data_IF_502771854038
#
_entry.id   IF_502771854038
#
_cell.length_a   1.000
_cell.length_b   1.000
_cell.length_c   1.000
_cell.angle_alpha   90.00
_cell.angle_beta   90.00
_cell.angle_gamma   90.00
#
_symmetry.space_group_name_H-M   'P 1'
#
loop_
_entity.id
_entity.type
_entity.pdbx_description
1 polymer ?
#
# COMPACT_ATOMS: atom_id res chain seq x y z
N UNK A 1 -12.90 6.32 -34.74
CA UNK A 1 -14.17 5.50 -34.58
C UNK A 1 -15.12 7.09 -34.94
N UNK A 2 -15.38 7.94 -34.12
CA UNK A 2 -15.88 8.96 -34.61
C UNK A 2 -16.08 9.82 -36.06
N UNK A 3 -14.98 10.03 -36.75
CA UNK A 3 -14.98 10.19 -38.16
C UNK A 3 -15.18 9.48 -38.93
N UNK A 4 -15.07 8.30 -39.09
CA UNK A 4 -15.99 7.27 -39.76
C UNK A 4 -17.45 6.96 -39.49
N UNK A 5 -17.73 7.02 -37.97
CA UNK A 5 -19.57 7.14 -38.20
C UNK A 5 -19.88 8.40 -38.66
N UNK A 6 -19.09 9.69 -38.19
CA UNK A 6 -19.57 10.86 -39.31
C UNK A 6 -19.94 10.86 -40.63
N UNK A 7 -18.78 9.93 -41.45
CA UNK A 7 -19.13 9.56 -42.65
C UNK A 7 -19.65 8.22 -43.26
N UNK A 8 -20.20 7.43 -42.76
CA UNK A 8 -20.92 6.34 -42.56
C UNK A 8 -22.41 7.13 -42.18
N UNK A 9 -22.88 7.90 -41.89
CA UNK A 9 -24.05 9.08 -41.45
C UNK A 9 -24.28 9.86 -42.68
N UNK A 10 -23.33 10.51 -43.07
CA UNK A 10 -23.45 11.67 -44.62
C UNK A 10 -23.55 10.70 -45.77
N UNK A 11 -23.29 9.46 -45.72
CA UNK A 11 -23.33 8.41 -47.16
C UNK A 11 -24.36 7.16 -46.59
N UNK A 12 -25.30 6.95 -45.92
CA UNK A 12 -25.64 6.36 -45.10
C UNK A 12 -26.24 4.57 -46.16
N UNK A 13 -25.99 4.68 -47.40
CA UNK A 13 -26.21 3.45 -48.76
C UNK A 13 -24.45 2.80 -48.36
N UNK A 14 -23.35 3.68 -47.96
CA UNK A 14 -22.19 2.75 -48.03
C UNK A 14 -22.71 1.78 -46.70
N UNK A 15 -22.51 0.16 -46.69
CA UNK A 15 -22.58 -0.05 -45.89
C UNK A 15 -21.42 -0.95 -45.19
N UNK A 16 -20.51 -1.11 -45.88
CA UNK A 16 -19.04 -1.05 -45.86
C UNK A 16 -18.61 0.24 -44.64
N UNK A 17 -18.76 1.25 -44.81
CA UNK A 17 -18.34 2.29 -43.79
C UNK A 17 -19.16 2.02 -42.76
N UNK A 18 -20.35 1.65 -42.61
CA UNK A 18 -20.86 1.15 -41.05
C UNK A 18 -20.24 0.17 -40.79
N UNK A 19 -19.85 -1.15 -41.27
CA UNK A 19 -19.10 -2.32 -40.59
C UNK A 19 -17.92 -1.46 -40.19
N UNK A 20 -17.04 -0.94 -41.05
CA UNK A 20 -15.61 -0.07 -40.65
C UNK A 20 -16.18 0.34 -38.91
N UNK A 21 -17.16 1.55 -39.36
CA UNK A 21 -17.37 2.00 -37.46
C UNK A 21 -17.56 1.13 -36.67
N UNK A 22 -18.48 0.13 -37.13
CA UNK A 22 -18.71 -1.11 -35.56
C UNK A 22 -17.80 -1.90 -35.55
N UNK A 23 -16.81 -2.09 -36.39
CA UNK A 23 -15.55 -2.82 -35.65
C UNK A 23 -14.62 -1.76 -34.98
N UNK A 24 -14.28 -0.57 -35.41
CA UNK A 24 -13.15 0.65 -34.54
C UNK A 24 -14.19 1.05 -33.38
N UNK A 25 -15.65 1.29 -33.10
CA UNK A 25 -16.46 0.64 -31.59
C UNK A 25 -16.42 -0.09 -31.10
N UNK A 26 -16.31 -1.71 -31.45
CA UNK A 26 -15.94 -2.57 -30.99
C UNK A 26 -14.38 -2.85 -30.00
N UNK A 27 -13.64 -2.04 -30.45
CA UNK A 27 -12.28 -2.29 -30.49
C UNK A 27 -11.91 -1.19 -29.62
N UNK A 28 -12.78 0.08 -29.88
CA UNK A 28 -12.23 0.95 -28.67
C UNK A 28 -13.16 0.82 -27.31
N UNK A 29 -13.85 0.14 -27.11
CA UNK A 29 -15.44 -0.84 -26.57
C UNK A 29 -14.24 -1.46 -25.81
N UNK A 30 -13.70 -2.52 -26.21
CA UNK A 30 -12.65 -3.83 -25.59
C UNK A 30 -11.25 -2.95 -25.10
N UNK A 31 -10.71 -1.83 -25.77
CA UNK A 31 -10.01 -1.26 -24.61
C UNK A 31 -10.09 -1.12 -23.68
N UNK A 32 -11.18 0.24 -23.45
CA UNK A 32 -11.50 0.86 -22.62
C UNK A 32 -11.67 -0.25 -21.35
N UNK A 33 -12.99 -1.47 -21.73
CA UNK A 33 -12.87 -2.61 -20.51
C UNK A 33 -11.71 -3.20 -20.19
N UNK A 34 -10.67 -3.76 -21.11
CA UNK A 34 -9.25 -3.96 -20.30
C UNK A 34 -8.54 -3.16 -19.69
N UNK A 35 -8.38 -1.93 -20.20
CA UNK A 35 -8.14 -1.02 -19.02
C UNK A 35 -8.83 -0.77 -17.62
N UNK A 36 -10.10 -0.98 -17.95
CA UNK A 36 -10.49 -0.90 -16.37
C UNK A 36 -10.91 -1.70 -15.71
N UNK A 37 -10.59 -3.06 -16.04
CA UNK A 37 -9.93 -4.38 -15.83
C UNK A 37 -8.63 -4.12 -14.85
N UNK A 38 -7.65 -3.87 -15.85
CA UNK A 38 -6.49 -3.74 -15.51
C UNK A 38 -6.61 -3.05 -14.19
N UNK A 39 -7.17 -1.69 -14.12
CA UNK A 39 -6.84 -0.87 -13.07
C UNK A 39 -8.01 -1.49 -12.17
N UNK A 40 -8.71 -2.22 -12.23
CA UNK A 40 -9.90 -2.69 -10.89
C UNK A 40 -8.98 -3.69 -10.08
N UNK A 41 -8.15 -4.32 -10.45
CA UNK A 41 -7.52 -5.60 -9.81
C UNK A 41 -6.12 -4.56 -8.89
N UNK A 42 -5.73 -3.55 -9.56
CA UNK A 42 -4.76 -3.21 -8.98
C UNK A 42 -5.11 -2.82 -7.70
N UNK A 43 -6.56 -1.73 -7.79
CA UNK A 43 -6.91 -1.07 -6.91
C UNK A 43 -7.53 -2.00 -5.63
N UNK A 44 -8.11 -3.17 -5.68
CA UNK A 44 -8.67 -3.88 -5.47
C UNK A 44 -7.77 -4.48 -4.39
N UNK A 45 -6.54 -4.73 -4.89
CA UNK A 45 -5.34 -5.41 -4.07
C UNK A 45 -4.90 -4.31 -3.12
N UNK A 46 -4.77 -2.61 -3.68
CA UNK A 46 -4.27 -2.05 -2.75
C UNK A 46 -5.31 -1.93 -1.45
N UNK A 47 -6.55 -1.75 -1.87
CA UNK A 47 -7.54 -1.58 -0.88
C UNK A 47 -7.45 -2.40 0.01
N UNK A 48 -7.24 -4.04 -0.07
CA UNK A 48 -7.44 -4.95 1.20
C UNK A 48 -5.68 -4.91 1.62
N UNK A 49 -4.68 -4.39 1.29
CA UNK A 49 -3.19 -3.98 2.20
C UNK A 49 -3.68 -3.01 2.88
N UNK A 50 -4.19 -1.97 2.90
CA UNK A 50 -4.94 -0.77 3.55
C UNK A 50 -5.81 -1.18 4.52
N UNK A 51 -6.62 -2.11 4.49
CA UNK A 51 -7.85 -2.73 5.27
C UNK A 51 -7.12 -3.46 6.60
N UNK A 52 -6.03 -4.28 5.91
CA UNK A 52 -5.56 -5.30 7.02
C UNK A 52 -4.97 -4.44 7.63
N UNK A 53 -3.53 -3.25 7.57
CA UNK A 53 -3.09 -2.23 9.00
C UNK A 53 -3.83 -1.23 9.39
N UNK A 54 -4.73 -1.10 9.14
CA UNK A 54 -5.98 -0.38 9.62
C UNK A 54 -6.19 -0.92 10.83
N UNK A 55 -6.33 -2.16 11.08
CA UNK A 55 -6.92 -3.19 12.02
C UNK A 55 -5.93 -3.87 12.50
N UNK A 56 -4.85 -3.68 12.43
CA UNK A 56 -3.94 -4.02 13.20
C UNK A 56 -3.70 -2.73 14.61
N UNK A 57 -3.52 -3.83 15.68
CA UNK A 57 -3.67 -3.51 17.14
C UNK A 57 -2.16 -3.08 17.83
N UNK A 58 -2.29 -1.52 17.84
CA UNK A 58 -0.72 -1.11 18.46
C UNK A 58 -0.70 -1.21 19.96
N UNK A 59 0.18 -1.42 20.24
CA UNK A 59 0.78 -1.36 21.79
C UNK A 59 1.44 0.24 21.85
N UNK A 60 0.90 1.35 22.13
CA UNK A 60 1.55 2.66 22.34
C UNK A 60 1.93 2.64 23.96
N UNK A 61 3.06 3.26 24.59
CA UNK A 61 3.70 3.71 25.66
C UNK A 61 2.78 5.13 25.91
N UNK A 62 1.91 5.10 26.80
CA UNK A 62 1.69 6.23 27.37
C UNK A 62 2.31 6.95 28.66
N UNK A 63 3.23 7.72 28.47
CA UNK A 63 4.35 7.48 30.03
C UNK A 63 4.86 6.11 30.73
N UNK A 64 4.32 5.46 31.50
CA UNK A 64 4.78 4.32 32.02
C UNK A 64 3.71 3.20 31.32
N UNK A 65 2.77 3.55 31.11
CA UNK A 65 1.77 2.44 31.01
C UNK A 65 1.30 2.52 29.28
N UNK A 66 1.08 1.39 29.03
CA UNK A 66 0.68 0.18 27.47
C UNK A 66 -0.40 0.41 27.12
N UNK A 67 -1.09 0.94 26.52
CA UNK A 67 -2.23 1.00 25.68
C UNK A 67 -2.33 0.68 24.24
N UNK A 68 -3.63 -0.21 24.54
CA UNK A 68 -4.03 -0.86 22.66
C UNK A 68 -4.56 -0.02 22.01
N UNK A 69 -4.20 1.15 21.26
CA UNK A 69 -4.84 1.42 19.92
C UNK A 69 -4.63 1.19 18.68
N UNK A 70 -5.81 1.30 18.17
CA UNK A 70 -6.06 0.73 16.13
C UNK A 70 -4.52 2.06 16.12
N UNK A 71 -4.05 0.36 14.89
CA UNK A 71 -2.77 1.20 13.85
C UNK A 71 -3.60 2.62 13.35
N UNK A 72 -4.45 3.02 13.53
CA UNK A 72 -4.89 4.29 12.60
C UNK A 72 -5.22 5.29 13.80
N UNK A 73 -5.12 5.00 14.59
CA UNK A 73 -5.03 6.20 15.63
C UNK A 73 -3.73 6.53 16.25
N UNK A 74 -2.68 5.95 15.29
CA UNK A 74 -1.13 6.48 15.86
C UNK A 74 -0.81 7.73 15.27
N UNK A 75 -0.34 8.57 15.65
CA UNK A 75 0.27 10.21 15.51
C UNK A 75 1.79 10.11 15.27
N UNK A 76 2.53 10.95 15.06
CA UNK A 76 3.82 10.93 14.50
C UNK A 76 4.49 11.27 16.03
N UNK A 77 5.53 10.99 16.37
CA UNK A 77 6.26 10.65 17.76
C UNK A 77 5.56 9.69 18.77
N UNK A 78 4.71 9.35 18.59
CA UNK A 78 3.75 8.61 19.62
C UNK A 78 4.88 6.97 19.50
N UNK A 79 5.42 6.64 20.51
CA UNK A 79 6.27 5.44 20.86
C UNK A 79 5.35 4.05 21.08
N UNK A 80 5.53 3.05 20.21
CA UNK A 80 4.72 1.74 20.22
C UNK A 80 6.00 0.89 20.51
N UNK A 81 5.44 0.07 21.72
CA UNK A 81 6.26 -1.43 22.02
C UNK A 81 6.09 -2.76 20.91
N UNK A 82 6.91 -3.22 20.91
CA UNK A 82 6.88 -4.22 19.76
C UNK A 82 7.54 -5.67 20.55
N UNK A 83 6.99 -6.35 20.34
CA UNK A 83 7.76 -7.80 20.53
C UNK A 83 7.50 -8.99 19.78
N UNK A 84 8.61 -9.97 19.94
CA UNK A 84 9.12 -10.88 18.85
C UNK A 84 7.48 -11.85 18.65
N UNK A 85 7.21 -11.40 17.15
CA UNK A 85 5.88 -11.96 16.45
C UNK A 85 4.80 -10.99 16.48
N UNK A 86 4.73 -9.77 16.94
CA UNK A 86 4.21 -8.49 16.91
C UNK A 86 4.75 -7.78 15.38
N UNK A 87 3.49 -7.40 14.62
CA UNK A 87 3.91 -6.46 13.43
C UNK A 87 4.17 -5.05 13.64
N UNK A 88 5.02 -4.70 12.98
CA UNK A 88 5.11 -3.04 13.14
C UNK A 88 4.05 -2.21 12.70
N UNK A 89 3.24 -0.89 13.24
CA UNK A 89 2.15 -0.83 12.77
C UNK A 89 2.27 0.09 12.56
N UNK A 90 3.45 1.04 12.01
CA UNK A 90 3.36 2.81 11.68
C UNK A 90 5.19 2.59 11.46
N UNK A 91 5.41 2.91 10.38
CA UNK A 91 6.94 3.70 10.37
C UNK A 91 7.26 4.61 10.87
N UNK A 92 8.29 4.02 11.55
CA UNK A 92 8.97 4.91 12.97
C UNK A 92 10.41 4.63 12.54
N UNK A 93 11.25 4.90 13.45
CA UNK A 93 12.31 4.56 14.25
C UNK A 93 12.57 3.97 15.48
N UNK A 94 13.31 3.31 15.49
CA UNK A 94 13.93 2.56 17.15
C UNK A 94 14.52 3.36 17.87
N UNK A 95 13.97 3.48 18.79
CA UNK A 95 14.41 4.65 20.11
C UNK A 95 15.09 3.70 21.13
N UNK A 96 14.50 2.52 21.97
CA UNK A 96 14.96 1.48 22.37
C UNK A 96 14.83 0.32 22.14
N UNK A 97 15.83 -0.56 22.33
CA UNK A 97 16.12 -2.14 22.59
C UNK A 97 17.35 -2.11 21.12
N UNK A 98 17.05 -3.62 20.57
CA UNK A 98 17.80 -4.10 19.47
C UNK A 98 16.67 -5.37 19.04
N UNK A 99 16.44 -5.66 17.75
CA UNK A 99 15.83 -6.83 17.51
C UNK A 99 15.79 -6.69 15.71
N UNK A 100 15.31 -8.35 15.48
CA UNK A 100 15.87 -8.75 14.02
C UNK A 100 14.08 -8.52 13.44
N UNK A 101 13.92 -7.81 12.36
CA UNK A 101 12.88 -7.67 11.98
C UNK A 101 13.23 -8.10 10.42
N UNK A 102 11.73 -9.27 9.96
CA UNK A 102 11.41 -9.44 8.81
C UNK A 102 10.94 -8.83 8.07
N UNK A 103 11.62 -7.68 6.91
CA UNK A 103 11.20 -6.97 5.78
C UNK A 103 10.97 -7.87 4.63
N UNK A 104 10.59 -8.94 4.06
CA UNK A 104 10.37 -9.66 3.26
C UNK A 104 9.24 -9.65 2.81
N UNK A 105 8.33 -8.90 3.48
CA UNK A 105 6.58 -8.32 3.00
C UNK A 105 6.91 -7.33 2.11
N UNK A 106 7.96 -6.33 1.89
CA UNK A 106 8.41 -4.78 1.65
C UNK A 106 9.55 -5.32 0.59
N UNK A 107 10.84 -5.77 0.84
CA UNK A 107 11.48 -5.97 -0.03
C UNK A 107 12.35 -7.24 -0.97
N UNK A 108 11.46 -8.19 -0.45
CA UNK A 108 11.05 -9.14 -0.69
C UNK A 108 12.46 -10.63 -0.96
N UNK A 109 12.86 -9.61 0.32
CA UNK A 109 14.71 -10.51 0.90
C UNK A 109 14.08 -11.55 2.16
N UNK A 110 14.07 -12.88 1.99
CA UNK A 110 14.14 -14.00 3.18
C UNK A 110 14.83 -14.02 4.17
N UNK A 111 15.66 -12.50 4.46
CA UNK A 111 17.09 -12.45 5.44
C UNK A 111 16.71 -11.74 6.34
N UNK A 112 16.85 -11.61 7.72
CA UNK A 112 15.83 -10.69 8.48
C UNK A 112 17.09 -9.92 8.66
N UNK A 113 16.38 -8.92 8.93
CA UNK A 113 17.45 -7.16 9.16
C UNK A 113 17.50 -6.77 10.57
N UNK A 114 18.54 -6.71 11.23
CA UNK A 114 19.16 -5.91 12.30
C UNK A 114 18.39 -4.31 12.76
N UNK A 115 17.54 -4.23 13.32
CA UNK A 115 17.45 -2.82 13.83
C UNK A 115 17.71 -2.59 14.79
N UNK A 116 18.30 -1.29 15.22
CA UNK A 116 19.19 -0.72 16.59
C UNK A 116 18.60 0.47 17.24
N UNK A 117 18.36 0.83 18.65
CA UNK A 117 18.12 2.25 19.01
C UNK A 117 19.37 2.90 18.63
N UNK A 118 19.48 4.18 18.00
CA UNK A 118 20.43 5.22 18.21
C UNK A 118 21.55 5.10 17.24
N UNK A 119 21.25 3.87 16.17
CA UNK A 119 22.50 3.85 14.89
C UNK A 119 22.05 4.04 13.77
N UNK A 120 22.57 4.47 12.73
CA UNK A 120 22.37 3.84 10.86
C UNK A 120 21.17 3.31 10.66
N UNK A 121 20.78 1.97 11.60
CA UNK A 121 19.97 1.36 11.60
C UNK A 121 18.52 0.83 12.01
N UNK A 122 18.30 2.14 12.47
CA UNK A 122 16.89 2.42 13.78
C UNK A 122 15.74 2.49 12.67
N UNK A 123 15.62 2.98 11.43
CA UNK A 123 14.69 2.91 10.40
C UNK A 123 13.96 1.35 10.72
N UNK A 124 12.38 1.91 10.79
CA UNK A 124 11.67 0.55 10.46
C UNK A 124 10.21 1.19 9.67
N UNK A 125 10.20 0.34 8.63
CA UNK A 125 8.87 -0.10 8.20
C UNK A 125 7.45 -0.64 8.61
N UNK A 126 6.20 -0.18 8.54
CA UNK A 126 4.76 -0.62 9.02
C UNK A 126 4.78 -1.76 8.47
N UNK A 127 4.22 -2.73 8.54
CA UNK A 127 3.99 -4.01 8.15
C UNK A 127 5.11 -5.41 8.03
N UNK A 128 6.16 -4.63 8.45
CA UNK A 128 7.13 -5.79 9.08
C UNK A 128 7.00 -6.63 10.16
N UNK A 129 7.65 -7.50 9.89
CA UNK A 129 7.50 -8.75 11.90
C UNK A 129 8.60 -8.20 12.46
N UNK A 130 8.88 -8.19 13.37
CA UNK A 130 9.32 -8.06 14.80
C UNK A 130 9.80 -10.24 14.51
N UNK A 131 10.54 -10.27 14.94
CA UNK A 131 11.40 -11.88 14.86
C UNK A 131 11.67 -12.31 16.47
N UNK A 132 12.81 -11.56 16.73
CA UNK A 132 13.31 -11.36 18.09
C UNK A 132 13.24 -10.08 18.80
N UNK A 133 13.33 -10.20 20.58
CA UNK A 133 13.75 -9.29 21.55
C UNK A 133 12.40 -8.19 21.16
N UNK A 134 12.57 -7.32 21.73
CA UNK A 134 11.87 -6.12 22.56
C UNK A 134 12.12 -4.81 21.97
N UNK A 135 11.47 -4.28 21.28
CA UNK A 135 11.94 -2.58 20.51
C UNK A 135 10.69 -1.75 20.77
N UNK A 136 11.28 -0.51 20.80
CA UNK A 136 10.29 1.04 21.09
C UNK A 136 10.51 1.41 20.04
N UNK A 137 9.92 1.58 19.06
CA UNK A 137 9.45 2.35 17.70
C UNK A 137 8.72 3.72 18.49
N UNK A 138 9.60 5.04 17.64
CA UNK A 138 8.80 5.85 17.39
C UNK A 138 8.25 6.20 16.20
N UNK A 139 6.99 6.67 16.29
CA UNK A 139 6.20 6.87 14.71
C UNK A 139 6.51 7.94 14.19
N UNK A 140 7.30 8.21 12.57
CA UNK A 140 7.51 8.79 12.17
C UNK A 140 6.93 9.66 11.05
N UNK A 141 6.15 8.72 10.50
CA UNK A 141 5.15 9.22 9.47
C UNK A 141 3.39 8.92 10.17
N UNK A 142 2.67 9.69 9.67
CA UNK A 142 1.33 9.28 9.99
C UNK A 142 0.82 8.87 8.99
N UNK A 143 -0.61 8.18 9.16
CA UNK A 143 -1.46 7.15 8.67
C UNK A 143 -1.73 7.86 7.27
N UNK A 144 -2.23 7.03 6.45
CA UNK A 144 -1.71 7.95 4.87
C UNK A 144 -0.33 8.11 3.86
N UNK A 145 0.66 8.40 4.56
CA UNK A 145 2.11 9.18 4.39
C UNK A 145 3.00 7.94 4.71
N UNK A 146 3.04 6.88 4.91
CA UNK A 146 3.57 5.84 5.16
C UNK A 146 4.07 5.36 4.03
N UNK A 147 5.24 4.84 3.72
CA UNK A 147 6.04 4.45 2.38
C UNK A 147 4.83 3.16 1.59
N UNK A 148 4.14 2.24 2.41
CA UNK A 148 3.24 1.54 2.08
C UNK A 148 1.91 2.17 1.10
N UNK A 149 1.55 2.92 2.08
CA UNK A 149 0.90 4.49 1.45
C UNK A 149 1.51 5.00 0.10
N UNK A 150 2.71 5.24 0.66
CA UNK A 150 3.15 6.33 -1.31
C UNK A 150 3.40 5.03 -2.31
N UNK A 151 3.32 3.74 -1.64
CA UNK A 151 3.93 2.96 -2.72
C UNK A 151 2.61 2.48 -3.26
N UNK A 152 1.53 2.14 -3.01
CA UNK A 152 -0.02 2.25 -3.24
C UNK A 152 -0.56 3.12 -4.05
N UNK A 153 -0.14 5.04 -3.44
CA UNK A 153 -0.32 6.18 -4.27
C UNK A 153 0.20 6.27 -5.56
N UNK A 154 1.27 5.44 -6.11
CA UNK A 154 1.90 5.50 -7.20
C UNK A 154 1.32 4.45 -8.07
N UNK A 155 -0.05 3.89 -7.63
CA UNK A 155 -0.07 2.22 -8.46
C UNK A 155 -1.64 3.69 -8.73
#
# INVERSE_FOLDING_TARGET
SVLTTVFACLHPGDWFGWTIAAWLWLTTLFANLAEAVAEGRGKAQAASLRRTRSETVARRLNGTAEEQVPGSALRVGDLVVCEAGDVIPGDGDVVEGVASVDESAITGESAPVIRESGGDRCAVTGGTRVLSDRVVVRVTAKPGDTFIDRMIGLV
#
